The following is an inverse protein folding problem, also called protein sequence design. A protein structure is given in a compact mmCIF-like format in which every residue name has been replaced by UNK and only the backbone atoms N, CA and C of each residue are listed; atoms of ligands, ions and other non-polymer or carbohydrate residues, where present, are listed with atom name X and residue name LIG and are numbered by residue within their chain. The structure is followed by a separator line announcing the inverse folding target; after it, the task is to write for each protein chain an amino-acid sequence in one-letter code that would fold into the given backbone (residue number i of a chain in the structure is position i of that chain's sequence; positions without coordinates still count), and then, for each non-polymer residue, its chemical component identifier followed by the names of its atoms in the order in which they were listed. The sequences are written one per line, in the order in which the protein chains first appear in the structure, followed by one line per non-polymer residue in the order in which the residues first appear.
data_IF_837610097036
#
_entry.id   IF_837610097036
#
_cell.length_a   1.000
_cell.length_b   1.000
_cell.length_c   1.000
_cell.angle_alpha   90.00
_cell.angle_beta   90.00
_cell.angle_gamma   90.00
#
_symmetry.space_group_name_H-M   'P 1'
#
loop_
_entity.id
_entity.type
_entity.pdbx_description
1 polymer ?
#
# COMPACT_ATOMS: atom_id res chain seq x y z
N UNK A 1 14.30 -58.62 -26.50
CA UNK A 1 15.68 -57.92 -26.21
C UNK A 1 15.49 -56.81 -25.22
N UNK A 2 15.73 -56.84 -24.35
CA UNK A 2 16.03 -56.07 -23.07
C UNK A 2 15.51 -54.76 -22.37
N UNK A 3 15.46 -54.73 -21.34
CA UNK A 3 14.91 -53.55 -20.80
C UNK A 3 16.03 -52.91 -19.64
N UNK A 4 15.67 -51.72 -19.86
CA UNK A 4 16.04 -50.94 -18.62
C UNK A 4 14.81 -49.69 -18.66
N UNK A 5 14.74 -49.35 -17.20
CA UNK A 5 14.58 -48.63 -16.60
C UNK A 5 13.83 -48.88 -14.98
N UNK A 6 14.62 -49.44 -14.40
CA UNK A 6 13.82 -49.28 -12.96
C UNK A 6 14.81 -48.61 -12.15
N UNK A 7 14.00 -47.49 -11.19
CA UNK A 7 15.08 -47.08 -9.95
C UNK A 7 14.59 -45.34 -9.92
N UNK A 8 13.85 -44.53 -10.13
CA UNK A 8 13.62 -43.61 -9.36
C UNK A 8 13.19 -43.81 -7.76
N UNK A 9 13.90 -44.00 -6.97
CA UNK A 9 13.78 -43.53 -5.47
C UNK A 9 13.33 -42.26 -5.35
N UNK A 10 12.12 -42.09 -4.36
CA UNK A 10 12.14 -40.81 -3.57
C UNK A 10 12.60 -40.17 -3.05
N UNK A 11 13.36 -39.31 -3.47
CA UNK A 11 14.51 -38.44 -2.61
C UNK A 11 13.39 -37.91 -1.84
N UNK A 12 13.42 -38.03 -0.35
CA UNK A 12 13.31 -37.48 0.77
C UNK A 12 13.00 -35.77 0.44
N UNK A 13 12.20 -35.01 1.07
CA UNK A 13 11.76 -33.43 0.67
C UNK A 13 12.29 -32.73 1.57
N UNK A 14 12.79 -33.69 2.77
CA UNK A 14 14.16 -32.54 3.32
C UNK A 14 16.16 -33.17 3.02
N UNK A 15 15.90 -33.52 2.07
CA UNK A 15 17.56 -33.59 1.99
C UNK A 15 17.55 -32.92 0.60
N UNK A 16 16.36 -32.59 -0.55
CA UNK A 16 16.47 -31.38 -1.61
C UNK A 16 16.38 -30.05 -1.05
N UNK A 17 15.66 -29.92 -0.08
CA UNK A 17 15.80 -28.32 0.75
C UNK A 17 17.25 -27.98 1.38
N UNK A 18 17.76 -29.11 1.82
CA UNK A 18 19.38 -29.17 2.23
C UNK A 18 20.25 -29.05 1.48
N UNK A 19 20.10 -29.88 0.02
CA UNK A 19 21.08 -29.50 -1.42
C UNK A 19 20.78 -27.95 -1.67
N UNK A 20 19.73 -27.38 -1.78
CA UNK A 20 19.51 -25.70 -2.30
C UNK A 20 20.24 -24.92 -1.46
N UNK A 21 19.56 -25.12 -0.04
CA UNK A 21 20.65 -24.28 0.86
C UNK A 21 21.71 -24.11 1.07
N UNK A 22 22.62 -25.27 1.00
CA UNK A 22 23.97 -25.20 0.06
C UNK A 22 24.94 -24.88 -0.62
N UNK A 23 23.72 -24.92 -2.07
CA UNK A 23 23.85 -24.32 -3.11
C UNK A 23 24.47 -22.22 -3.14
N UNK A 24 22.56 -22.13 -2.11
CA UNK A 24 22.64 -20.53 -2.13
C UNK A 24 24.19 -20.43 -1.15
N UNK A 25 24.61 -21.20 -0.03
CA UNK A 25 25.83 -20.51 0.12
C UNK A 25 27.04 -20.48 -0.43
N UNK A 26 26.72 -21.50 -1.36
CA UNK A 26 27.95 -21.95 -2.06
C UNK A 26 28.20 -20.66 -2.70
N UNK A 27 27.36 -19.63 -3.50
CA UNK A 27 26.75 -19.05 -4.12
C UNK A 27 27.71 -17.42 -3.73
N UNK A 28 27.10 -17.25 -2.48
CA UNK A 28 27.29 -16.18 -1.56
C UNK A 28 28.73 -16.65 -0.74
N UNK A 29 29.66 -17.45 -1.11
CA UNK A 29 31.15 -17.16 -0.68
C UNK A 29 31.85 -17.35 -1.88
N UNK A 30 31.65 -16.66 -3.16
CA UNK A 30 32.53 -16.43 -3.72
C UNK A 30 32.77 -14.98 -4.26
N UNK A 31 31.54 -14.51 -4.20
CA UNK A 31 31.94 -13.13 -3.92
C UNK A 31 32.94 -12.19 -3.09
N UNK A 32 33.76 -13.11 -2.83
CA UNK A 32 35.10 -11.88 -1.90
C UNK A 32 36.17 -11.56 -2.98
N UNK A 33 35.91 -10.43 -3.28
CA UNK A 33 36.95 -8.93 -2.70
C UNK A 33 36.11 -7.47 -3.90
N UNK A 34 36.38 -7.37 -3.40
CA UNK A 34 36.46 -5.57 -3.40
C UNK A 34 35.85 -4.82 -4.01
N UNK A 35 34.82 -3.95 -3.25
CA UNK A 35 34.97 -2.14 -3.33
C UNK A 35 33.33 -1.67 -5.05
N UNK A 36 32.40 -2.05 -4.37
CA UNK A 36 31.75 -1.22 -4.82
C UNK A 36 30.20 -1.18 -3.70
N UNK A 37 30.37 0.08 -3.09
CA UNK A 37 28.58 -0.08 -2.18
C UNK A 37 27.32 0.73 -3.03
N UNK A 38 27.14 0.61 -4.15
CA UNK A 38 26.34 1.56 -4.90
C UNK A 38 25.28 0.25 -5.89
N UNK A 39 25.22 -0.73 -5.64
CA UNK A 39 25.21 -1.94 -6.46
C UNK A 39 24.31 -3.40 -5.85
N UNK A 40 25.06 -3.34 -4.67
CA UNK A 40 24.75 -4.84 -3.47
C UNK A 40 23.08 -3.87 -3.03
N UNK A 41 22.54 -2.86 -3.11
CA UNK A 41 21.21 -2.34 -2.38
C UNK A 41 20.45 -2.69 -3.25
N UNK A 42 20.00 -2.85 -4.73
CA UNK A 42 19.35 -3.04 -5.69
C UNK A 42 19.09 -4.40 -5.93
N UNK A 43 20.01 -5.23 -5.86
CA UNK A 43 20.18 -6.64 -6.03
C UNK A 43 19.27 -7.60 -4.82
N UNK A 44 19.53 -6.55 -3.48
CA UNK A 44 18.90 -8.11 -2.65
C UNK A 44 17.84 -7.09 -2.24
N UNK A 45 16.88 -6.48 -2.43
CA UNK A 45 15.08 -5.99 -2.59
C UNK A 45 15.05 -6.86 -3.56
N UNK A 46 15.58 -7.17 -5.03
CA UNK A 46 14.75 -8.51 -5.77
C UNK A 46 14.52 -10.04 -5.31
N UNK A 47 16.19 -10.00 -4.62
CA UNK A 47 15.93 -11.51 -3.95
C UNK A 47 15.39 -11.57 -2.53
N UNK A 48 14.73 -10.72 -1.99
CA UNK A 48 13.82 -10.73 -1.02
C UNK A 48 12.35 -11.24 -1.24
N UNK A 49 12.12 -10.44 -2.18
CA UNK A 49 11.01 -10.28 -2.64
C UNK A 49 10.61 -11.98 -3.83
N UNK A 50 11.46 -12.28 -4.44
CA UNK A 50 11.25 -13.72 -5.37
C UNK A 50 11.26 -14.79 -3.81
N UNK A 51 12.51 -14.89 -2.70
CA UNK A 51 11.91 -15.66 -1.75
C UNK A 51 10.92 -15.76 -1.41
N UNK A 52 10.31 -14.72 -0.85
CA UNK A 52 8.83 -14.36 0.08
C UNK A 52 8.21 -15.16 -1.15
N UNK A 53 8.10 -14.81 -2.24
CA UNK A 53 7.22 -15.01 -3.35
C UNK A 53 7.44 -16.66 -3.17
N UNK A 54 8.17 -17.18 -3.72
CA UNK A 54 8.83 -18.72 -3.31
C UNK A 54 8.43 -19.70 -2.05
N UNK A 55 8.39 -18.56 -1.43
CA UNK A 55 8.36 -19.71 0.15
C UNK A 55 6.44 -19.40 0.29
N UNK A 56 5.81 -18.49 -0.51
CA UNK A 56 4.79 -18.28 -0.56
C UNK A 56 3.60 -19.43 -1.61
N UNK A 57 4.37 -19.96 -2.46
CA UNK A 57 4.03 -20.95 -3.46
C UNK A 57 4.53 -21.91 -3.00
N UNK A 58 4.77 -22.13 -1.61
CA UNK A 58 5.68 -23.53 -1.29
C UNK A 58 4.54 -24.07 -0.53
N UNK A 59 3.81 -23.13 0.40
CA UNK A 59 3.32 -23.30 1.57
C UNK A 59 2.02 -22.72 0.96
N UNK A 60 1.57 -22.39 -0.16
CA UNK A 60 0.30 -22.63 -1.02
C UNK A 60 -0.08 -24.51 -1.60
N UNK A 61 0.67 -24.99 -1.56
CA UNK A 61 0.71 -26.25 -2.19
C UNK A 61 0.66 -25.98 -4.01
N UNK A 62 1.01 -24.86 -4.51
CA UNK A 62 0.94 -25.02 -6.10
C UNK A 62 2.16 -26.08 -7.07
N UNK A 63 1.73 -27.06 -6.32
CA UNK A 63 2.24 -28.12 -7.25
C UNK A 63 2.18 -28.74 -8.69
N UNK A 64 0.78 -27.78 -9.10
CA UNK A 64 0.31 -27.92 -10.56
C UNK A 64 0.15 -26.77 -10.89
N UNK A 65 0.78 -25.61 -10.50
CA UNK A 65 0.80 -24.21 -11.16
C UNK A 65 1.94 -24.14 -11.92
N UNK A 66 2.36 -24.20 -13.12
CA UNK A 66 3.81 -23.72 -12.99
C UNK A 66 4.17 -22.58 -13.00
N UNK A 67 5.33 -21.83 -12.58
CA UNK A 67 5.12 -20.35 -12.47
C UNK A 67 5.51 -19.97 -13.88
N UNK A 68 5.09 -19.30 -14.94
CA UNK A 68 5.45 -18.70 -16.04
C UNK A 68 6.97 -18.47 -16.35
N UNK A 69 8.07 -18.63 -16.02
CA UNK A 69 9.45 -18.47 -16.74
C UNK A 69 9.21 -17.04 -17.60
N UNK A 70 9.32 -15.85 -16.66
CA UNK A 70 9.19 -14.34 -17.84
C UNK A 70 11.10 -14.56 -17.98
N UNK A 71 10.97 -15.16 -19.40
CA UNK A 71 12.55 -14.43 -19.76
C UNK A 71 12.18 -13.13 -19.30
N UNK A 72 13.49 -12.78 -19.65
CA UNK A 72 13.77 -10.98 -19.96
C UNK A 72 13.42 -10.77 -20.65
N UNK A 73 12.22 -9.99 -20.40
CA UNK A 73 11.68 -9.13 -21.68
C UNK A 73 10.46 -8.98 -20.89
N UNK A 74 9.81 -7.89 -21.79
CA UNK A 74 8.15 -7.49 -21.60
C UNK A 74 7.21 -8.38 -21.34
N UNK A 75 6.15 -8.37 -20.38
CA UNK A 75 5.08 -8.94 -19.92
C UNK A 75 3.95 -9.17 -21.36
N UNK A 76 3.25 -10.26 -21.29
CA UNK A 76 2.36 -9.88 -22.72
C UNK A 76 1.55 -8.98 -22.23
N UNK A 77 0.50 -8.16 -23.30
CA UNK A 77 -0.11 -7.58 -22.83
C UNK A 77 -1.69 -8.24 -22.67
N UNK A 78 -2.45 -7.00 -22.07
CA UNK A 78 -4.12 -7.66 -21.56
C UNK A 78 -4.91 -7.65 -22.88
N UNK A 79 -5.51 -8.57 -23.38
CA UNK A 79 -6.36 -8.40 -24.48
C UNK A 79 -7.46 -7.70 -23.87
N UNK A 80 -7.84 -5.95 -24.59
CA UNK A 80 -9.38 -6.14 -24.47
C UNK A 80 -10.02 -6.59 -25.29
N UNK A 81 -11.40 -7.82 -24.80
CA UNK A 81 -12.17 -8.04 -25.52
C UNK A 81 -13.42 -6.96 -25.64
N UNK A 82 -13.16 -6.10 -26.78
CA UNK A 82 -14.36 -5.40 -27.11
C UNK A 82 -15.77 -6.12 -27.03
N UNK A 83 -15.35 -7.31 -27.92
CA UNK A 83 -16.52 -8.23 -28.65
C UNK A 83 -17.66 -9.14 -27.70
N UNK A 84 -16.50 -9.27 -26.60
CA UNK A 84 -17.30 -10.22 -25.47
C UNK A 84 -18.73 -8.92 -24.59
N UNK A 85 -19.54 -9.89 -24.70
CA UNK A 85 -20.95 -9.94 -24.49
C UNK A 85 -20.85 -9.16 -23.42
N UNK A 86 -20.20 -10.02 -21.68
CA UNK A 86 -20.06 -9.01 -20.40
C UNK A 86 -19.36 -7.32 -20.75
N UNK A 87 -18.28 -7.60 -21.38
CA UNK A 87 -17.32 -6.46 -21.84
C UNK A 87 -17.97 -4.82 -21.83
N UNK A 88 -18.83 -5.60 -23.58
CA UNK A 88 -19.84 -4.88 -23.81
C UNK A 88 -21.08 -3.90 -22.76
N UNK A 89 -21.43 -4.85 -21.98
CA UNK A 89 -22.42 -4.85 -21.12
C UNK A 89 -21.68 -3.57 -20.14
N UNK A 90 -20.88 -3.56 -19.52
CA UNK A 90 -20.15 -2.76 -18.47
C UNK A 90 -19.69 -1.62 -19.45
N UNK A 91 -18.71 -1.40 -20.92
CA UNK A 91 -18.92 0.05 -21.50
C UNK A 91 -20.16 0.15 -21.53
N UNK A 92 -21.55 -0.46 -21.51
CA UNK A 92 -22.88 0.29 -21.82
C UNK A 92 -22.95 0.93 -20.32
N UNK A 93 -22.80 0.31 -19.24
CA UNK A 93 -22.90 0.52 -18.19
C UNK A 93 -21.82 2.16 -17.69
N UNK A 94 -21.00 2.18 -18.05
CA UNK A 94 -19.72 2.73 -17.53
C UNK A 94 -20.55 4.18 -18.32
N UNK A 95 -20.54 4.14 -19.83
CA UNK A 95 -20.47 5.10 -20.35
C UNK A 95 -21.92 5.96 -20.71
N UNK A 96 -22.98 5.29 -20.40
CA UNK A 96 -24.60 5.92 -20.11
C UNK A 96 -25.17 5.91 -18.72
N UNK A 97 -25.33 4.42 -18.36
CA UNK A 97 -26.42 4.29 -17.34
C UNK A 97 -25.31 5.21 -15.43
N UNK A 98 -23.88 5.04 -16.14
CA UNK A 98 -23.43 5.48 -13.97
C UNK A 98 -22.51 6.76 -15.31
N UNK A 99 -22.83 7.55 -15.97
CA UNK A 99 -21.80 8.36 -16.70
C UNK A 99 -21.15 9.26 -15.93
N UNK A 100 -22.08 9.76 -14.97
CA UNK A 100 -21.77 10.62 -14.12
C UNK A 100 -20.49 10.81 -13.41
N UNK A 101 -20.49 9.08 -12.73
CA UNK A 101 -19.46 8.96 -11.89
C UNK A 101 -18.14 8.25 -12.87
N UNK A 102 -18.28 7.66 -13.92
CA UNK A 102 -17.47 7.11 -14.81
C UNK A 102 -16.64 8.66 -15.19
N UNK A 103 -17.32 9.82 -15.71
CA UNK A 103 -16.70 10.87 -15.58
C UNK A 103 -16.03 11.87 -14.37
N UNK A 104 -16.57 11.53 -13.18
CA UNK A 104 -15.77 11.66 -11.76
C UNK A 104 -14.39 10.83 -11.97
N UNK A 105 -14.61 9.61 -12.20
CA UNK A 105 -13.35 8.54 -12.04
C UNK A 105 -12.36 9.24 -12.99
N UNK A 106 -12.61 9.79 -14.62
CA UNK A 106 -11.53 10.34 -15.07
C UNK A 106 -10.98 11.49 -14.77
N UNK A 107 -11.83 12.43 -14.29
CA UNK A 107 -11.30 13.18 -13.78
C UNK A 107 -10.80 13.50 -12.61
N UNK A 108 -10.70 12.65 -11.29
CA UNK A 108 -9.95 11.86 -10.10
C UNK A 108 -8.99 11.50 -11.19
N UNK A 109 -8.57 10.53 -12.21
CA UNK A 109 -7.64 9.84 -12.61
C UNK A 109 -6.32 10.74 -13.36
N UNK A 110 -7.10 12.08 -13.61
CA UNK A 110 -5.72 13.14 -14.33
C UNK A 110 -4.91 13.38 -13.85
N UNK A 111 -4.93 13.93 -12.52
CA UNK A 111 -3.44 14.21 -11.98
C UNK A 111 -2.60 12.92 -11.29
N UNK A 112 -2.69 12.02 -11.55
CA UNK A 112 -2.04 10.80 -11.23
C UNK A 112 -1.77 9.63 -12.37
N UNK A 113 -2.37 10.12 -13.85
CA UNK A 113 -2.21 8.83 -14.60
C UNK A 113 -1.08 9.00 -14.76
N UNK A 114 -0.46 9.82 -15.70
CA UNK A 114 1.14 10.13 -15.63
C UNK A 114 2.20 9.43 -15.24
N UNK A 115 1.97 9.77 -13.80
CA UNK A 115 3.09 8.79 -12.99
C UNK A 115 2.72 7.40 -13.06
N UNK A 116 1.81 6.95 -13.00
CA UNK A 116 0.72 5.90 -12.99
C UNK A 116 1.25 5.11 -14.37
N UNK A 117 0.94 5.95 -15.24
CA UNK A 117 1.54 4.73 -16.77
C UNK A 117 3.21 5.14 -17.25
N UNK A 118 3.41 6.02 -16.43
CA UNK A 118 5.47 6.03 -16.05
C UNK A 118 5.46 4.66 -15.65
N UNK A 119 5.18 4.48 -14.01
CA UNK A 119 5.75 3.69 -13.59
C UNK A 119 5.00 2.23 -13.95
N UNK A 120 3.97 1.61 -14.65
CA UNK A 120 3.88 0.59 -15.75
C UNK A 120 4.86 0.70 -16.31
N UNK A 121 5.44 1.41 -17.27
CA UNK A 121 6.22 1.18 -18.41
C UNK A 121 7.62 0.91 -18.24
N UNK A 122 7.97 1.87 -17.38
CA UNK A 122 9.43 1.28 -16.21
C UNK A 122 9.71 -0.10 -15.89
N UNK A 123 8.37 -0.84 -15.83
CA UNK A 123 8.30 -1.91 -15.16
C UNK A 123 8.63 -3.19 -15.88
N UNK A 124 8.02 -2.31 -17.36
CA UNK A 124 7.74 -3.22 -18.56
C UNK A 124 6.67 -4.25 -18.44
N UNK A 125 5.44 -3.75 -17.77
CA UNK A 125 4.24 -3.88 -17.65
C UNK A 125 3.10 -3.62 -18.46
N UNK A 126 2.01 -4.64 -18.92
CA UNK A 126 1.14 -4.61 -19.69
C UNK A 126 0.52 -2.78 -19.51
N UNK A 127 0.28 -2.30 -20.28
CA UNK A 127 0.09 -0.74 -20.62
C UNK A 127 -1.66 -0.58 -19.77
N UNK A 128 -2.37 -1.52 -19.85
CA UNK A 128 -3.97 -1.78 -19.22
C UNK A 128 -3.58 -1.32 -18.15
N UNK A 129 -2.56 -1.85 -17.50
CA UNK A 129 -2.80 -2.10 -15.66
C UNK A 129 -3.13 -0.74 -15.41
N UNK A 130 -2.07 0.40 -16.02
CA UNK A 130 -1.85 1.50 -15.43
C UNK A 130 -3.68 2.04 -14.90
N UNK A 131 -4.77 1.28 -15.56
CA UNK A 131 -6.13 2.00 -15.58
C UNK A 131 -6.58 1.15 -14.13
N UNK A 132 -6.08 0.26 -14.06
CA UNK A 132 -6.95 -0.62 -12.66
C UNK A 132 -6.96 -0.22 -11.21
N UNK A 133 -6.19 0.89 -11.20
CA UNK A 133 -7.51 2.00 -9.85
C UNK A 133 -8.52 2.93 -9.93
N UNK A 134 -8.64 2.92 -11.42
CA UNK A 134 -9.89 3.44 -11.86
C UNK A 134 -11.41 2.37 -11.32
N UNK A 135 -10.63 1.12 -10.84
CA UNK A 135 -11.98 0.23 -10.97
C UNK A 135 -12.22 0.02 -9.53
N UNK A 136 -10.53 -0.19 -8.85
CA UNK A 136 -10.53 -0.24 -7.48
C UNK A 136 -10.87 1.05 -6.38
N UNK A 137 -10.89 2.35 -6.73
CA UNK A 137 -11.24 3.47 -6.34
C UNK A 137 -12.21 4.66 -6.63
N UNK A 138 -12.38 4.59 -8.15
CA UNK A 138 -12.51 5.86 -8.92
C UNK A 138 -11.48 6.60 -8.87
N UNK A 139 -10.09 6.33 -9.15
CA UNK A 139 -9.05 7.00 -8.80
C UNK A 139 -9.00 7.89 -7.67
N UNK A 140 -9.55 7.03 -6.33
CA UNK A 140 -9.70 8.45 -5.37
C UNK A 140 -8.54 8.00 -4.50
N UNK A 141 -7.54 9.00 -4.26
CA UNK A 141 -6.44 7.96 -3.50
C UNK A 141 -6.97 8.37 -1.80
N UNK A 142 -7.82 8.68 -1.22
CA UNK A 142 -8.45 8.60 0.08
C UNK A 142 -9.45 7.55 0.17
N UNK A 143 -9.59 6.98 -0.91
CA UNK A 143 -10.66 6.15 -0.67
C UNK A 143 -10.86 4.79 -0.02
N UNK A 144 -11.42 5.05 1.14
CA UNK A 144 -11.50 3.55 2.27
C UNK A 144 -12.87 2.43 2.30
N UNK A 145 -12.04 0.71 1.78
CA UNK A 145 -13.71 0.20 1.83
C UNK A 145 -14.09 0.07 3.22
N UNK A 146 -14.79 -0.88 4.03
CA UNK A 146 -15.47 -1.49 4.88
C UNK A 146 -14.62 -2.23 5.35
N UNK A 147 -13.90 -2.73 4.33
CA UNK A 147 -12.68 -4.08 4.84
C UNK A 147 -12.00 -3.26 5.16
N UNK A 148 -11.31 -2.03 5.30
CA UNK A 148 -10.48 -1.19 5.91
C UNK A 148 -8.98 -1.51 4.98
N UNK A 149 -9.78 -1.42 3.51
CA UNK A 149 -8.78 -1.15 2.36
C UNK A 149 -8.55 0.62 2.03
N UNK A 150 -7.51 0.40 1.35
CA UNK A 150 -7.18 2.06 1.65
C UNK A 150 -6.52 2.46 -0.05
N UNK A 151 -6.54 4.07 -0.54
CA UNK A 151 -5.93 4.55 -1.30
C UNK A 151 -6.49 4.57 -2.79
N UNK A 152 -5.85 4.36 -3.63
CA UNK A 152 -6.17 4.26 -5.01
C UNK A 152 -5.75 2.92 -5.36
N UNK A 153 -5.26 2.04 -4.75
CA UNK A 153 -4.90 0.46 -5.13
C UNK A 153 -5.54 0.02 -4.42
N UNK A 154 -6.52 0.49 -3.15
CA UNK A 154 -7.17 -0.27 -2.35
C UNK A 154 -6.67 -1.93 -1.54
N UNK A 155 -5.34 -1.23 -1.52
CA UNK A 155 -4.47 -1.88 -0.30
C UNK A 155 -4.81 -2.48 0.77
N UNK A 156 -5.16 -3.44 1.57
CA UNK A 156 -5.20 -4.01 3.15
C UNK A 156 -3.73 -3.56 3.94
N UNK A 157 -3.69 -3.29 4.53
CA UNK A 157 -2.80 -2.96 5.82
C UNK A 157 -1.28 -3.63 5.85
N UNK A 158 -1.91 -5.11 6.03
CA UNK A 158 -1.10 -6.20 5.97
C UNK A 158 -0.29 -6.69 4.48
N UNK A 159 -1.05 -6.44 3.43
CA UNK A 159 -0.35 -6.78 2.40
C UNK A 159 0.31 -5.43 1.54
N UNK A 160 0.21 -4.36 1.68
CA UNK A 160 0.63 -2.84 1.59
C UNK A 160 2.11 -3.17 2.58
N UNK A 161 1.82 -3.57 3.66
CA UNK A 161 3.96 -3.70 4.41
C UNK A 161 4.23 -4.69 3.98
N UNK A 162 3.88 -5.62 3.07
CA UNK A 162 4.70 -6.97 2.46
C UNK A 162 5.23 -6.82 1.31
N UNK A 163 4.56 -5.27 0.76
CA UNK A 163 4.77 -4.95 -0.61
C UNK A 163 6.03 -3.61 -0.64
N UNK A 164 6.53 -3.21 0.96
CA UNK A 164 7.40 -2.31 1.28
C UNK A 164 6.55 -0.88 1.69
N UNK A 165 5.04 -0.52 2.03
CA UNK A 165 4.29 0.64 2.41
C UNK A 165 4.27 0.40 3.79
N UNK A 166 4.88 1.96 3.90
CA UNK A 166 5.36 1.90 5.64
C UNK A 166 3.72 2.56 6.25
N UNK A 167 2.65 1.96 7.06
CA UNK A 167 1.38 2.11 7.52
C UNK A 167 1.60 2.24 8.84
N UNK A 168 1.65 3.34 9.60
CA UNK A 168 1.82 3.57 11.15
C UNK A 168 1.12 4.60 11.52
N UNK A 169 0.78 5.22 12.48
CA UNK A 169 0.21 6.41 13.07
C UNK A 169 0.13 8.24 12.44
N UNK A 170 1.54 8.16 11.95
CA UNK A 170 2.14 9.33 10.99
C UNK A 170 1.96 8.98 9.78
N UNK A 171 2.00 7.99 9.25
CA UNK A 171 2.80 7.44 7.54
C UNK A 171 1.65 6.80 7.58
N UNK A 172 0.76 6.69 5.82
CA UNK A 172 0.30 5.87 5.43
C UNK A 172 0.10 5.33 3.80
N UNK A 173 1.81 5.33 3.51
CA UNK A 173 1.68 5.27 2.12
C UNK A 173 1.17 4.60 0.97
N UNK A 174 -0.46 4.01 1.65
CA UNK A 174 -1.58 3.41 0.65
C UNK A 174 -2.25 4.32 0.05
N UNK A 175 -2.54 5.84 0.61
CA UNK A 175 -2.07 6.85 0.02
C UNK A 175 -1.67 7.69 -1.05
N UNK A 176 0.05 7.45 -1.01
CA UNK A 176 0.88 8.12 -1.73
C UNK A 176 0.83 7.56 -3.06
N UNK A 177 0.23 8.39 -4.19
CA UNK A 177 0.40 7.67 -5.54
C UNK A 177 1.67 6.40 -6.08
N UNK A 178 2.54 7.56 -6.48
CA UNK A 178 3.75 7.01 -6.53
C UNK A 178 3.89 5.48 -5.77
N UNK A 179 3.98 5.43 -4.47
CA UNK A 179 4.16 4.57 -3.67
C UNK A 179 3.76 3.60 -4.24
N UNK A 180 2.17 3.76 -3.59
CA UNK A 180 1.10 2.51 -3.98
C UNK A 180 1.24 2.27 -5.04
N UNK A 181 1.58 3.15 -6.18
CA UNK A 181 1.35 2.00 -7.52
C UNK A 181 2.90 1.21 -7.60
N UNK A 182 4.24 1.84 -7.37
CA UNK A 182 5.22 0.76 -7.21
C UNK A 182 4.57 -0.45 -6.50
N UNK A 183 4.34 -0.67 -5.50
CA UNK A 183 3.75 -2.05 -4.30
C UNK A 183 2.91 -2.33 -5.24
N UNK A 184 1.61 -2.11 -5.64
CA UNK A 184 0.79 -2.43 -6.82
C UNK A 184 0.99 -3.63 -7.72
N UNK A 185 2.24 -3.01 -8.30
CA UNK A 185 2.82 -3.19 -9.92
C UNK A 185 3.54 -4.70 -9.29
N UNK A 186 4.41 -4.43 -8.07
CA UNK A 186 5.13 -5.52 -7.76
C UNK A 186 4.11 -6.90 -7.38
N UNK A 187 3.17 -6.29 -6.44
CA UNK A 187 2.04 -7.48 -6.01
C UNK A 187 1.80 -8.52 -7.48
N UNK A 188 1.12 -7.09 -8.45
CA UNK A 188 0.59 -7.67 -9.86
C UNK A 188 1.72 -8.81 -10.49
N UNK A 189 3.11 -8.42 -10.12
CA UNK A 189 3.86 -9.32 -10.86
C UNK A 189 3.62 -10.76 -10.20
N UNK A 190 3.90 -10.69 -8.68
CA UNK A 190 4.27 -11.78 -8.12
C UNK A 190 2.59 -12.88 -8.36
N UNK A 191 1.38 -11.74 -8.52
CA UNK A 191 0.23 -13.35 -8.50
C UNK A 191 0.54 -13.76 -9.75
N UNK A 192 1.26 -12.98 -10.73
CA UNK A 192 1.24 -12.90 -12.25
C UNK A 192 2.10 -14.50 -12.41
N UNK A 193 3.13 -13.97 -11.60
CA UNK A 193 4.44 -14.97 -11.34
C UNK A 193 3.65 -16.80 -10.88
N UNK A 194 2.63 -16.46 -9.64
CA UNK A 194 2.30 -17.34 -8.88
C UNK A 194 1.08 -18.14 -10.49
N UNK A 195 0.43 -17.39 -11.10
CA UNK A 195 -0.95 -17.53 -11.85
C UNK A 195 -0.47 -17.82 -13.34
N UNK A 196 0.43 -17.31 -13.59
CA UNK A 196 1.00 -18.02 -15.50
C UNK A 196 0.47 -17.01 -16.23
N UNK A 197 -0.84 -16.32 -15.97
CA UNK A 197 -1.65 -15.32 -16.40
C UNK A 197 -2.52 -14.14 -15.96
N UNK A 198 -2.54 -12.97 -16.87
CA UNK A 198 -3.47 -11.45 -16.06
C UNK A 198 -4.18 -11.97 -16.00
N UNK A 199 -5.59 -12.92 -16.25
CA UNK A 199 -6.95 -13.28 -15.84
C UNK A 199 -7.00 -13.58 -14.81
N UNK A 200 -6.24 -14.74 -14.15
CA UNK A 200 -6.22 -15.07 -12.94
C UNK A 200 -5.39 -13.93 -11.96
N UNK A 201 -4.07 -13.13 -12.54
CA UNK A 201 -3.78 -12.40 -11.27
C UNK A 201 -4.23 -10.89 -10.64
N UNK A 202 -5.25 -10.80 -11.76
CA UNK A 202 -6.46 -9.44 -11.67
C UNK A 202 -7.67 -10.39 -10.56
N UNK A 203 -8.13 -11.69 -10.66
CA UNK A 203 -9.06 -11.95 -10.34
C UNK A 203 -8.21 -12.41 -8.58
N UNK A 204 -7.20 -12.47 -8.90
CA UNK A 204 -6.39 -12.74 -7.05
C UNK A 204 -6.61 -11.70 -6.47
N UNK A 205 -6.03 -10.47 -7.16
CA UNK A 205 -5.87 -9.19 -6.86
C UNK A 205 -7.05 -8.91 -6.06
N UNK A 206 -8.36 -8.96 -6.68
CA UNK A 206 -9.46 -8.73 -6.31
C UNK A 206 -9.59 -9.76 -4.99
N UNK A 207 -9.88 -10.82 -5.25
CA UNK A 207 -10.47 -12.22 -4.21
C UNK A 207 -9.47 -12.39 -3.32
N UNK A 208 -8.01 -11.97 -3.55
CA UNK A 208 -6.90 -12.79 -2.51
C UNK A 208 -6.49 -14.05 -3.29
N UNK A 209 -5.39 -14.01 -3.55
CA UNK A 209 -4.31 -15.56 -4.18
C UNK A 209 -5.37 -16.73 -3.60
N UNK A 210 -5.30 -16.36 -1.81
CA UNK A 210 -5.62 -18.27 -1.31
C UNK A 210 -6.94 -18.27 -1.92
N UNK A 211 -8.10 -17.06 -1.87
CA UNK A 211 -9.54 -17.83 -2.58
C UNK A 211 -9.35 -18.54 -3.99
N UNK A 212 -8.61 -17.91 -4.71
CA UNK A 212 -8.36 -17.95 -5.64
C UNK A 212 -7.79 -19.54 -6.38
N UNK A 213 -6.89 -19.61 -5.92
CA UNK A 213 -5.97 -21.21 -5.62
C UNK A 213 -7.37 -22.53 -4.62
N UNK A 214 -7.91 -21.79 -3.81
CA UNK A 214 -9.30 -22.76 -3.32
C UNK A 214 -10.19 -22.98 -4.27
N UNK A 215 -10.45 -21.85 -5.15
CA UNK A 215 -11.52 -22.24 -6.11
C UNK A 215 -10.89 -22.69 -7.41
N UNK A 216 -9.48 -22.69 -7.56
CA UNK A 216 -9.10 -23.28 -8.80
C UNK A 216 -8.75 -25.18 -8.35
N UNK A 217 -8.56 -25.90 -7.23
CA UNK A 217 -9.01 -26.60 -7.14
C UNK A 217 -9.77 -27.18 -6.87
N UNK A 218 -10.91 -26.45 -6.32
CA UNK A 218 -11.85 -27.17 -6.06
C UNK A 218 -12.91 -27.06 -7.69
N UNK A 219 -12.50 -26.88 -8.75
CA UNK A 219 -13.14 -27.11 -10.07
C UNK A 219 -12.15 -27.95 -10.94
N UNK A 220 -10.85 -28.24 -10.05
CA UNK A 220 -10.03 -29.05 -11.19
C UNK A 220 -9.26 -28.15 -11.93
N UNK A 221 -9.23 -26.46 -12.49
CA UNK A 221 -9.24 -26.07 -13.37
C UNK A 221 -7.92 -24.98 -13.00
N UNK A 222 -7.21 -24.73 -13.89
CA UNK A 222 -6.22 -24.35 -14.69
C UNK A 222 -5.90 -22.58 -15.19
N UNK A 223 -7.16 -22.49 -15.55
CA UNK A 223 -8.01 -21.21 -16.65
C UNK A 223 -8.63 -20.55 -15.98
N UNK A 224 -8.78 -19.42 -16.33
CA UNK A 224 -9.15 -18.57 -15.80
C UNK A 224 -10.59 -19.16 -17.06
N UNK A 225 -11.08 -19.17 -18.08
CA UNK A 225 -12.21 -19.60 -18.94
C UNK A 225 -13.25 -21.04 -17.58
N UNK A 226 -12.56 -21.59 -17.34
CA UNK A 226 -12.92 -22.95 -16.47
C UNK A 226 -13.69 -22.16 -15.16
N UNK A 227 -12.82 -21.52 -14.61
CA UNK A 227 -13.87 -20.55 -13.48
C UNK A 227 -14.62 -18.97 -13.73
N UNK A 228 -14.52 -18.44 -14.61
CA UNK A 228 -15.09 -17.32 -14.98
C UNK A 228 -16.53 -17.58 -14.62
N UNK A 229 -17.19 -18.53 -14.86
CA UNK A 229 -18.65 -18.67 -14.62
C UNK A 229 -19.10 -19.58 -13.12
N UNK A 230 -17.88 -19.82 -12.58
CA UNK A 230 -18.33 -20.74 -10.77
C UNK A 230 -18.79 -19.88 -10.05
N UNK A 231 -19.95 -20.46 -9.26
CA UNK A 231 -20.69 -19.95 -8.55
C UNK A 231 -19.83 -19.63 -7.39
N UNK A 232 -18.74 -20.74 -7.10
CA UNK A 232 -17.82 -20.61 -5.84
C UNK A 232 -16.57 -19.74 -6.15
N UNK A 233 -16.81 -18.71 -7.18
CA UNK A 233 -16.15 -17.71 -7.32
C UNK A 233 -17.00 -16.65 -7.01
N UNK A 234 -16.76 -15.42 -6.02
CA UNK A 234 -18.17 -14.67 -6.05
C UNK A 234 -18.29 -13.58 -7.03
N UNK A 235 -19.39 -13.20 -7.32
CA UNK A 235 -20.04 -12.22 -8.11
C UNK A 235 -19.07 -11.14 -8.57
N UNK A 236 -18.58 -10.21 -7.51
CA UNK A 236 -17.45 -9.46 -7.82
C UNK A 236 -16.37 -9.59 -8.35
N UNK A 237 -15.76 -11.32 -7.92
CA UNK A 237 -14.55 -11.09 -8.84
C UNK A 237 -14.94 -11.74 -9.89
N UNK A 238 -15.96 -12.47 -10.39
CA UNK A 238 -16.49 -12.81 -11.57
C UNK A 238 -16.73 -11.68 -12.76
N UNK A 239 -16.77 -10.29 -12.06
CA UNK A 239 -17.31 -9.59 -12.87
C UNK A 239 -16.01 -8.47 -12.95
N UNK A 240 -15.34 -9.00 -12.20
CA UNK A 240 -13.91 -7.66 -12.06
C UNK A 240 -13.44 -7.83 -13.44
N UNK A 241 -12.77 -8.95 -13.73
CA UNK A 241 -11.69 -8.75 -15.57
C UNK A 241 -12.72 -8.05 -16.31
N UNK A 242 -14.44 -8.44 -16.97
CA UNK A 242 -15.04 -7.48 -17.56
C UNK A 242 -14.94 -6.30 -17.53
N UNK A 243 -15.27 -5.56 -15.91
CA UNK A 243 -15.27 -4.57 -15.80
C UNK A 243 -13.95 -3.79 -15.85
N UNK A 244 -12.87 -4.31 -15.35
CA UNK A 244 -11.57 -3.66 -15.80
C UNK A 244 -11.32 -3.63 -16.82
N UNK A 245 -11.78 -4.36 -18.13
CA UNK A 245 -11.60 -3.97 -19.33
C UNK A 245 -12.44 -3.04 -20.14
N UNK A 246 -13.78 -2.85 -19.66
CA UNK A 246 -14.31 -1.69 -19.97
C UNK A 246 -14.02 -0.55 -19.74
N UNK A 247 -13.88 -0.50 -18.22
CA UNK A 247 -13.50 1.28 -17.88
C UNK A 247 -12.12 1.48 -18.23
N UNK A 248 -11.25 0.44 -18.43
CA UNK A 248 -9.73 0.19 -19.52
C UNK A 248 -10.08 0.73 -21.04
N UNK A 249 -11.03 0.42 -21.73
CA UNK A 249 -11.54 1.07 -23.12
C UNK A 249 -11.82 2.69 -22.95
N UNK A 250 -12.96 2.76 -22.31
CA UNK A 250 -13.21 4.00 -22.23
C UNK A 250 -12.35 5.14 -21.84
N UNK A 251 -11.09 4.81 -20.33
CA UNK A 251 -10.44 5.15 -20.11
C UNK A 251 -9.23 5.43 -21.21
N UNK A 252 -8.94 4.64 -22.09
CA UNK A 252 -7.82 5.07 -23.50
C UNK A 252 -8.43 6.30 -24.45
N UNK A 253 -10.17 5.86 -24.70
CA UNK A 253 -10.64 6.62 -25.51
C UNK A 253 -11.67 7.47 -25.18
N UNK A 254 -11.73 8.15 -24.36
CA UNK A 254 -12.59 9.13 -23.77
C UNK A 254 -13.47 9.41 -24.38
N UNK A 255 -13.29 10.55 -24.94
CA UNK A 255 -14.09 11.12 -26.59
C UNK A 255 -14.63 10.28 -27.52
N UNK A 256 -14.67 8.99 -27.71
CA UNK A 256 -14.98 7.76 -28.59
C UNK A 256 -16.65 7.63 -27.86
N UNK A 257 -16.27 7.59 -26.12
CA UNK A 257 -17.97 7.59 -25.04
C UNK A 257 -18.51 8.93 -25.02
N UNK A 258 -18.11 9.77 -25.62
CA UNK A 258 -18.86 11.43 -24.82
C UNK A 258 -18.17 11.78 -24.21
N UNK A 259 -17.08 11.84 -23.44
CA UNK A 259 -16.03 12.20 -22.57
C UNK A 259 -15.14 12.93 -22.62
N UNK A 260 -14.87 14.63 -22.10
CA UNK A 260 -14.00 15.50 -22.35
C UNK A 260 -12.69 14.73 -22.11
N UNK A 261 -11.89 15.23 -22.90
CA UNK A 261 -10.30 14.89 -22.34
C UNK A 261 -10.02 15.57 -21.22
N UNK A 262 -9.10 14.93 -20.22
CA UNK A 262 -8.95 15.67 -18.77
C UNK A 262 -8.32 16.99 -19.03
N UNK A 263 -8.44 18.07 -17.86
CA UNK A 263 -8.05 18.82 -18.01
C UNK A 263 -6.99 19.10 -16.48
N UNK A 264 -5.43 19.06 -16.95
CA UNK A 264 -4.52 19.15 -16.25
C UNK A 264 -4.44 20.34 -15.31
N UNK A 265 -5.36 20.19 -14.16
CA UNK A 265 -5.64 21.33 -12.92
C UNK A 265 -4.29 21.06 -12.13
N UNK A 266 -4.08 19.76 -12.01
CA UNK A 266 -3.12 19.52 -10.42
C UNK A 266 -2.02 18.54 -11.36
N UNK A 267 -0.88 19.00 -11.16
CA UNK A 267 0.49 17.60 -11.75
C UNK A 267 0.84 17.15 -10.69
N UNK A 268 0.78 15.89 -10.43
CA UNK A 268 1.55 15.21 -9.46
C UNK A 268 3.03 15.39 -9.54
N UNK A 269 3.37 15.16 -11.13
CA UNK A 269 4.87 15.32 -11.02
C UNK A 269 5.45 16.58 -11.12
N UNK A 270 4.52 17.48 -10.86
CA UNK A 270 5.50 18.90 -10.96
C UNK A 270 6.05 19.19 -9.54
N UNK A 271 6.50 18.22 -8.82
CA UNK A 271 7.05 17.89 -7.80
C UNK A 271 8.33 17.62 -7.60
N UNK A 272 8.80 17.87 -6.30
CA UNK A 272 10.15 17.14 -6.35
C UNK A 272 10.16 16.91 -4.70
N UNK A 273 11.69 15.58 -4.78
CA UNK A 273 11.26 15.22 -2.86
C UNK A 273 12.81 16.39 -2.54
N UNK A 274 12.14 16.94 -1.21
CA UNK A 274 13.46 16.63 -0.25
C UNK A 274 13.62 16.23 1.05
N UNK A 275 14.36 15.84 1.44
CA UNK A 275 14.68 14.90 2.78
C UNK A 275 14.56 15.97 3.71
N UNK A 276 13.97 15.86 4.44
CA UNK A 276 13.43 16.63 6.24
C UNK A 276 13.92 16.12 7.15
N UNK A 277 15.03 16.50 7.42
CA UNK A 277 14.69 16.07 9.40
C UNK A 277 14.32 16.84 10.51
N UNK A 278 13.40 15.76 11.75
CA UNK A 278 12.68 16.44 12.59
C UNK A 278 11.61 16.28 12.07
N UNK A 279 10.24 16.89 13.38
CA UNK A 279 9.08 16.82 12.89
C UNK A 279 8.30 18.43 12.22
N UNK A 280 7.60 18.44 11.49
CA UNK A 280 7.17 20.17 10.91
C UNK A 280 5.69 19.65 10.70
N UNK A 281 5.02 20.77 11.21
CA UNK A 281 3.57 20.39 10.54
C UNK A 281 3.76 21.40 9.11
N UNK A 282 3.17 20.51 8.11
CA UNK A 282 3.00 20.59 6.96
C UNK A 282 2.12 22.03 6.76
N UNK A 283 1.57 22.83 7.32
CA UNK A 283 1.48 24.19 7.00
C UNK A 283 2.08 25.16 7.53
N UNK A 284 3.23 24.97 8.57
CA UNK A 284 4.14 25.70 8.56
C UNK A 284 5.39 25.72 7.60
N UNK A 285 5.16 24.51 6.85
CA UNK A 285 6.24 23.99 5.31
C UNK A 285 5.62 24.73 4.68
N UNK A 286 4.49 24.77 4.22
CA UNK A 286 3.52 25.47 3.22
C UNK A 286 3.51 26.98 3.43
N UNK A 287 3.17 27.62 4.54
CA UNK A 287 3.55 28.93 4.49
C UNK A 287 5.38 29.06 4.21
N UNK A 288 6.04 28.79 4.66
CA UNK A 288 7.62 28.84 4.08
C UNK A 288 7.38 29.12 2.91
N UNK A 289 6.99 27.84 2.17
CA UNK A 289 7.24 27.71 0.59
C UNK A 289 6.17 28.77 -0.50
N UNK A 290 5.42 28.96 0.41
CA UNK A 290 4.10 30.55 -0.25
C UNK A 290 3.11 29.95 -0.97
N UNK A 291 3.29 28.54 -0.25
CA UNK A 291 2.13 27.47 -0.84
C UNK A 291 0.95 27.16 0.52
N UNK A 292 -0.03 26.95 -0.51
CA UNK A 292 -1.09 26.80 0.18
C UNK A 292 -1.53 25.13 1.34
N UNK A 293 -1.59 25.03 2.52
CA UNK A 293 -1.45 23.64 3.14
C UNK A 293 -2.39 22.75 2.21
N UNK A 294 -3.55 22.98 1.68
CA UNK A 294 -4.14 21.85 0.65
C UNK A 294 -3.22 21.60 -0.20
N UNK A 295 -2.69 21.95 -1.01
CA UNK A 295 -1.37 22.25 -2.08
C UNK A 295 -0.78 20.56 -1.63
N UNK A 296 0.16 21.16 -0.35
CA UNK A 296 1.09 20.80 0.10
C UNK A 296 1.00 19.27 0.96
N UNK A 297 -0.65 19.35 1.14
CA UNK A 297 -1.34 17.74 1.53
C UNK A 297 -1.22 17.06 0.38
N UNK A 298 -1.81 17.41 -0.70
CA UNK A 298 -2.19 16.56 -2.08
C UNK A 298 -0.69 16.57 -2.44
N UNK A 299 0.19 16.76 -1.94
CA UNK A 299 1.70 16.34 -2.61
C UNK A 299 2.02 14.94 -1.63
N UNK A 300 1.69 15.09 -0.26
CA UNK A 300 1.89 14.68 0.70
C UNK A 300 0.98 13.84 1.60
N UNK A 301 -0.19 13.22 0.66
CA UNK A 301 -1.18 12.24 1.23
C UNK A 301 -1.56 11.46 2.29
N UNK A 302 0.12 10.57 2.17
CA UNK A 302 0.59 9.74 3.06
C UNK A 302 0.90 10.49 4.87
N UNK A 303 0.72 11.58 4.98
CA UNK A 303 1.19 12.27 6.04
C UNK A 303 -0.15 12.52 6.98
N UNK A 304 -0.93 11.22 7.56
CA UNK A 304 -2.23 11.39 8.11
C UNK A 304 -2.92 12.34 9.16
N UNK A 305 -1.28 12.73 9.98
CA UNK A 305 -1.73 13.72 10.76
C UNK A 305 -1.09 15.38 10.89
N UNK A 306 -0.54 15.61 9.09
CA UNK A 306 -0.36 16.86 8.73
C UNK A 306 0.80 17.34 9.41
N UNK A 307 2.19 16.09 9.47
CA UNK A 307 2.83 16.18 10.38
C UNK A 307 4.24 15.52 9.90
N UNK A 308 5.00 16.27 9.27
CA UNK A 308 6.51 14.90 9.20
C UNK A 308 6.34 14.01 10.55
N UNK A 309 7.36 12.85 9.85
CA UNK A 309 7.09 12.07 11.46
C UNK A 309 8.25 12.21 12.05
N UNK A 310 8.32 11.87 14.00
CA UNK A 310 9.26 12.10 14.88
C UNK A 310 9.92 10.87 14.89
N UNK A 311 10.02 9.85 14.30
CA UNK A 311 10.49 8.52 14.56
C UNK A 311 11.28 8.31 13.26
N UNK A 312 12.08 9.04 12.99
CA UNK A 312 13.33 8.30 12.40
C UNK A 312 14.18 9.72 11.61
N UNK A 313 15.21 9.67 11.33
CA UNK A 313 15.99 10.16 11.01
C UNK A 313 15.92 11.10 10.15
N UNK A 314 14.76 11.15 8.91
CA UNK A 314 14.90 12.33 7.94
C UNK A 314 13.53 11.40 7.12
N UNK A 315 12.84 12.58 6.87
CA UNK A 315 11.15 12.04 5.86
C UNK A 315 11.72 12.49 4.92
N UNK A 316 11.44 11.74 2.98
CA UNK A 316 11.22 12.18 1.71
C UNK A 316 9.60 13.20 1.61
N UNK A 317 10.09 14.73 1.91
CA UNK A 317 8.61 15.34 1.72
C UNK A 317 9.09 15.67 0.06
N UNK A 318 7.85 14.96 -0.21
CA UNK A 318 7.43 16.06 -1.96
C UNK A 318 6.71 17.76 -1.48
N UNK A 319 7.41 18.13 -2.21
CA UNK A 319 7.53 19.77 -2.29
C UNK A 319 7.28 20.15 -4.21
N UNK A 320 6.91 21.49 -4.00
CA UNK A 320 6.82 21.92 -5.44
C UNK A 320 8.01 22.25 -6.05
N UNK A 321 8.08 22.04 -7.82
CA UNK A 321 9.00 21.71 -7.95
C UNK A 321 10.01 23.45 -7.86
N UNK A 322 11.36 23.46 -7.73
CA UNK A 322 12.57 24.32 -7.28
C UNK A 322 11.94 25.05 -6.26
N UNK A 323 11.48 24.69 -5.44
CA UNK A 323 11.34 25.37 -3.94
C UNK A 323 12.27 24.60 -3.10
N UNK A 324 12.77 23.45 -3.51
CA UNK A 324 14.21 23.26 -2.74
C UNK A 324 14.76 24.45 -2.06
N UNK A 325 15.54 25.28 -2.55
CA UNK A 325 16.56 26.07 -1.86
C UNK A 325 15.22 27.04 -0.65
N UNK A 326 14.31 27.41 -0.82
CA UNK A 326 13.38 28.38 -0.08
C UNK A 326 13.05 27.67 0.95
N UNK A 327 13.10 25.85 0.98
CA UNK A 327 12.20 25.22 2.46
C UNK A 327 13.58 25.31 2.78
N UNK A 328 14.88 24.93 2.25
CA UNK A 328 16.32 24.76 3.49
C UNK A 328 16.46 25.49 3.93
N UNK A 329 17.11 26.88 3.90
CA UNK A 329 16.20 28.83 4.12
C UNK A 329 15.71 28.28 5.29
N UNK A 330 14.21 28.25 5.00
CA UNK A 330 13.25 28.61 6.08
C UNK A 330 13.25 27.52 6.79
N UNK A 331 13.81 26.18 6.75
CA UNK A 331 13.71 24.93 8.28
C UNK A 331 14.28 25.49 9.41
N UNK A 332 15.28 26.53 9.11
CA UNK A 332 16.31 27.01 10.15
C UNK A 332 15.15 27.77 11.20
N UNK A 333 13.82 28.16 10.61
CA UNK A 333 13.62 29.14 11.55
C UNK A 333 11.99 28.35 11.87
N UNK A 334 11.82 27.32 11.69
CA UNK A 334 10.44 26.67 11.94
C UNK A 334 10.77 25.83 12.90
N UNK A 335 9.87 25.99 14.23
CA UNK A 335 9.96 24.94 15.33
C UNK A 335 9.46 24.16 14.75
N UNK A 336 10.49 23.21 15.16
CA UNK A 336 10.06 21.29 15.34
C UNK A 336 8.79 21.06 15.91
N UNK A 337 7.67 20.14 15.80
CA UNK A 337 6.11 19.73 16.73
C UNK A 337 7.20 18.98 17.97
N UNK A 338 7.32 19.41 19.21
CA UNK A 338 7.45 18.57 20.11
C UNK A 338 6.37 17.62 20.40
N UNK A 339 6.35 16.66 19.47
CA UNK A 339 5.70 15.39 19.73
C UNK A 339 6.27 14.23 21.16
N UNK A 340 4.79 14.13 22.15
CA UNK A 340 5.35 12.92 22.95
C UNK A 340 5.41 12.05 21.98
N UNK A 341 6.81 11.37 22.30
CA UNK A 341 6.84 9.72 21.81
C UNK A 341 5.98 8.64 22.09
N UNK A 342 5.43 8.30 21.18
CA UNK A 342 4.30 7.59 21.60
C UNK A 342 4.88 6.53 23.04
N UNK A 343 4.03 6.10 23.65
CA UNK A 343 4.30 4.25 24.12
C UNK A 343 3.99 3.52 23.48
N UNK A 344 4.27 2.25 24.07
CA UNK A 344 4.12 1.16 23.60
C UNK A 344 3.18 0.37 24.82
N UNK A 345 2.40 -0.44 24.51
CA UNK A 345 2.10 -1.53 25.29
C UNK A 345 2.09 -2.88 24.75
N UNK A 346 2.45 -3.68 24.98
CA UNK A 346 3.17 -5.00 24.63
C UNK A 346 1.67 -6.06 25.40
N UNK A 347 0.89 -6.46 24.62
CA UNK A 347 -0.06 -7.23 25.32
C UNK A 347 0.21 -8.56 26.02
N UNK A 348 -0.05 -8.66 27.15
CA UNK A 348 0.14 -9.56 28.31
C UNK A 348 -1.21 -10.92 28.57
N UNK A 349 -0.77 -11.97 29.13
CA UNK A 349 -2.13 -12.85 29.20
C UNK A 349 -3.07 -12.04 29.85
N UNK A 350 -4.03 -12.01 29.94
CA UNK A 350 -5.36 -11.17 30.53
C UNK A 350 -5.68 -9.86 30.32
N UNK A 351 -4.89 -9.20 29.33
CA UNK A 351 -5.58 -7.55 28.56
C UNK A 351 -6.48 -8.07 28.20
N UNK A 352 -7.70 -7.00 27.56
CA UNK A 352 -8.33 -6.34 26.97
C UNK A 352 -8.47 -5.37 26.55
N UNK A 353 -9.32 -4.77 25.50
CA UNK A 353 -9.37 -3.05 24.97
C UNK A 353 -9.65 -2.47 25.89
N UNK A 354 -10.73 -2.95 26.76
CA UNK A 354 -11.57 -2.14 27.66
C UNK A 354 -10.20 -2.05 29.06
N UNK A 355 -10.06 -2.74 29.52
CA UNK A 355 -8.15 -2.80 30.10
C UNK A 355 -7.45 -1.91 29.71
N UNK A 356 -6.85 -2.02 28.69
CA UNK A 356 -5.61 -1.04 28.26
C UNK A 356 -6.17 0.53 28.01
N UNK A 357 -7.27 0.26 27.35
CA UNK A 357 -8.05 1.83 26.91
C UNK A 357 -8.53 2.72 28.54
N UNK A 358 -8.43 1.59 29.75
CA UNK A 358 -8.67 2.34 31.53
C UNK A 358 -7.27 2.62 31.62
N UNK A 359 -6.39 1.49 31.28
CA UNK A 359 -4.93 2.07 31.83
C UNK A 359 -4.62 3.38 30.92
N UNK A 360 -4.57 3.43 30.18
CA UNK A 360 -3.95 4.53 29.27
C UNK A 360 -4.58 5.66 29.05
N UNK A 361 -5.77 6.01 29.55
CA UNK A 361 -6.76 6.96 29.43
C UNK A 361 -7.23 7.47 28.18
N UNK A 362 -6.94 6.50 26.85
CA UNK A 362 -7.57 6.32 25.62
C UNK A 362 -8.47 6.26 25.22
N UNK A 363 -9.03 6.63 24.07
CA UNK A 363 -10.41 6.30 23.51
C UNK A 363 -10.35 5.19 22.84
N UNK A 364 -11.62 4.14 22.28
CA UNK A 364 -11.01 3.29 21.32
C UNK A 364 -10.67 3.91 19.92
N UNK A 365 -11.35 5.74 19.73
CA UNK A 365 -10.98 5.77 18.12
C UNK A 365 -9.69 6.31 18.27
N UNK A 366 -8.85 6.62 19.68
CA UNK A 366 -7.59 6.82 19.26
C UNK A 366 -6.67 5.85 19.24
N UNK A 367 -7.21 4.60 20.01
CA UNK A 367 -6.11 3.51 19.84
C UNK A 367 -6.78 2.51 18.29
N UNK A 368 -7.70 2.57 18.17
CA UNK A 368 -8.07 2.30 16.77
C UNK A 368 -7.09 3.62 15.48
N UNK A 369 -7.12 4.61 15.72
CA UNK A 369 -6.24 5.44 14.61
C UNK A 369 -4.92 5.01 14.42
N UNK A 370 -4.26 4.71 15.95
CA UNK A 370 -2.50 4.47 16.13
C UNK A 370 -2.57 2.86 15.73
N UNK A 371 -3.31 2.08 16.02
CA UNK A 371 -3.36 0.94 15.24
C UNK A 371 -3.55 0.37 14.44
N UNK A 372 -4.11 1.00 12.99
CA UNK A 372 -4.85 0.54 12.20
C UNK A 372 -4.95 -0.75 11.63
N UNK A 373 -3.95 -1.94 11.86
CA UNK A 373 -3.90 -3.24 11.07
C UNK A 373 -4.62 -3.95 12.77
N UNK A 374 -5.00 -3.71 13.74
CA UNK A 374 -5.50 -4.23 14.94
C UNK A 374 -6.70 -4.16 15.28
N UNK A 375 -7.37 -5.25 14.66
CA UNK A 375 -8.76 -5.47 14.68
C UNK A 375 -9.47 -5.70 16.07
N UNK A 376 -9.82 -4.41 17.06
CA UNK A 376 -9.92 -4.30 18.27
C UNK A 376 -11.62 -4.76 18.69
N UNK A 377 -12.04 -4.99 17.60
CA UNK A 377 -13.21 -6.40 17.96
C UNK A 377 -12.86 -7.95 18.50
N UNK A 378 -11.75 -8.24 18.26
CA UNK A 378 -11.32 -9.42 18.08
C UNK A 378 -10.31 -9.19 19.58
N UNK A 379 -10.11 -10.91 20.18
CA UNK A 379 -9.26 -11.20 21.23
C UNK A 379 -7.76 -10.76 20.38
N UNK A 380 -7.02 -9.80 21.33
CA UNK A 380 -5.87 -8.82 21.27
C UNK A 380 -4.37 -11.09 21.30
N UNK A 381 -3.39 -10.83 20.11
CA UNK A 381 -2.67 -11.66 20.68
C UNK A 381 -1.29 -11.18 21.29
N UNK A 382 -1.20 -12.11 22.54
CA UNK A 382 -0.46 -11.93 23.31
C UNK A 382 1.31 -11.66 23.16
N UNK A 383 1.82 -10.89 23.25
CA UNK A 383 3.31 -10.56 22.59
C UNK A 383 3.16 -9.24 21.42
N UNK A 384 1.72 -8.68 21.05
CA UNK A 384 1.23 -7.97 20.41
C UNK A 384 1.78 -6.78 20.46
N UNK A 385 2.47 -5.60 19.88
CA UNK A 385 3.07 -4.34 20.10
C UNK A 385 2.13 -3.18 19.78
N UNK A 386 1.12 -2.47 21.12
CA UNK A 386 0.08 -1.59 20.59
C UNK A 386 0.69 -0.36 20.86
N UNK A 387 0.70 0.45 19.74
CA UNK A 387 0.88 2.06 19.61
C UNK A 387 -0.20 2.78 20.85
N UNK A 388 0.36 3.47 21.79
CA UNK A 388 -0.39 3.99 22.87
C UNK A 388 -0.24 5.53 22.70
N UNK A 389 -1.72 6.42 22.53
CA UNK A 389 -1.73 7.59 22.88
C UNK A 389 -0.87 8.07 23.82
N UNK A 390 0.19 9.57 23.28
CA UNK A 390 0.94 9.93 24.25
C UNK A 390 0.00 10.67 25.45
N UNK A 391 -0.39 9.89 26.66
CA UNK A 391 -1.05 11.20 27.96
C UNK A 391 -0.33 12.18 27.81
N UNK A 392 -1.28 13.23 27.46
CA UNK A 392 -1.39 14.88 27.66
C UNK A 392 -0.95 14.72 29.46
N UNK A 393 0.43 14.86 29.78
CA UNK A 393 0.69 15.21 31.43
C UNK A 393 0.20 16.35 31.73
N UNK A 394 -0.85 16.22 32.21
CA UNK A 394 -1.76 17.84 32.79
C UNK A 394 -0.79 18.25 33.97
N UNK A 395 -0.14 19.24 33.70
CA UNK A 395 0.89 19.98 34.46
C UNK A 395 -0.41 20.42 35.26
N UNK A 396 0.27 19.61 36.49
CA UNK A 396 -0.29 20.15 37.97
C UNK A 396 0.24 21.68 38.09
N UNK A 397 -0.01 22.32 37.73
CA UNK A 397 0.47 24.19 37.90
C UNK A 397 -0.84 24.12 39.03
N UNK A 398 -0.81 23.95 40.31
CA UNK A 398 -1.04 24.47 41.57
C UNK A 398 0.03 25.06 41.90
N UNK A 399 -0.64 25.95 41.33
CA UNK A 399 -0.26 27.47 42.41
C UNK A 399 -0.44 28.04 43.49
N UNK A 400 0.56 26.99 44.54
CA UNK A 400 0.40 27.65 45.87
C UNK A 400 0.05 29.21 45.71
N UNK A 401 -1.16 29.25 45.72
CA UNK A 401 -1.90 31.04 46.65
C UNK A 401 -1.82 31.33 48.13
N UNK A 402 -0.64 31.49 48.69
CA UNK A 402 -0.54 31.74 49.73
C UNK A 402 -1.24 32.61 50.11
N UNK A 403 -2.46 32.38 50.96
CA UNK A 403 -3.39 33.32 52.26
C UNK A 403 -2.38 34.13 52.67
N UNK A 404 -2.34 35.25 52.42
CA UNK A 404 -1.90 36.35 53.48
C UNK A 404 -2.88 36.77 54.32
N UNK A 405 -2.95 36.20 55.09
CA UNK A 405 -4.16 37.05 56.31
C UNK A 405 -3.75 37.96 56.65
N UNK A 406 -4.22 39.18 56.80
CA UNK A 406 -3.59 40.08 57.20
C UNK A 406 -4.96 40.72 58.63
N UNK A 407 -4.11 40.01 59.96
CA UNK A 407 -4.44 40.93 60.62
C UNK A 407 -4.63 42.48 61.11
N UNK A 408 -5.21 43.46 60.62
CA UNK A 408 -5.21 44.34 61.08
C UNK A 408 -6.09 45.43 61.90
N UNK A 409 -5.79 45.49 63.53
CA UNK A 409 -6.16 45.60 64.88
C UNK A 409 -6.88 46.80 64.23
N UNK A 410 -8.48 46.63 64.84
CA UNK A 410 -9.23 47.83 65.53
C UNK A 410 -8.90 48.36 66.53
N UNK A 411 -8.67 50.11 66.72
CA UNK A 411 -9.32 50.82 67.92
C UNK A 411 -9.18 52.35 66.82
N UNK A 412 -10.85 52.83 67.14
CA UNK A 412 -11.01 53.51 68.54
C UNK A 412 -11.41 54.73 68.25
N UNK A 413 -12.57 55.09 68.18
CA UNK A 413 -13.44 56.38 68.75
C UNK A 413 -14.31 56.81 68.23
#
# INVERSE_FOLDING_TARGET
MSPIFKGFQLVDKRSAALTLLSVITMLLSVSGCSSRNGLLKAGSENTQSFANAFTRALNLGVDKLRPARVKSGAYPDIPLEENDPRVRNFVREYAYERRESTRNYLAQAEPYLPIVKKVVHDNGLPTSLAYLFLLESGANPEARSPANALGMWQFMPATARNYGLRVDSYVDERLDPEKSTKAALLYLKDLYGMFGCWRLALSAYNSGENKLNKVLRQEDATEYEEICSSRKLGKETREFLPRFQAITIIAKNPSKYGFQEPRENFDYESSEYLTVEGSYKLKDIARTLGETNDKLRDFNPSLVRGVTPPDGPSFPLRIPAGKKPVLLAGLKELRPVNQARHSYHVVTSGDTIKSILKKYSASRYQLAGLNPDVNLNRKLTIGHRLVIPAVARRSNNSSEVSSVRNRGRSHGS
#
